data_IF_465496758138
#
_entry.id   IF_465496758138
#
_cell.length_a   1.000
_cell.length_b   1.000
_cell.length_c   1.000
_cell.angle_alpha   90.00
_cell.angle_beta   90.00
_cell.angle_gamma   90.00
#
_symmetry.space_group_name_H-M   'P 1'
#
loop_
_entity.id
_entity.type
_entity.pdbx_description
1 polymer ?
#
# COMPACT_ATOMS: atom_id res chain seq x y z
N UNK A 1 -32.55 -16.24 16.65
CA UNK A 1 -32.06 -17.71 16.91
C UNK A 1 -30.56 -17.29 16.30
N UNK A 2 -29.48 -16.76 17.08
CA UNK A 2 -28.07 -16.81 16.84
C UNK A 2 -27.54 -17.92 15.54
N UNK A 3 -27.83 -19.01 15.41
CA UNK A 3 -27.52 -20.24 14.96
C UNK A 3 -28.28 -20.00 13.41
N UNK A 4 -29.43 -19.54 13.79
CA UNK A 4 -30.62 -19.41 12.44
C UNK A 4 -29.71 -18.38 11.71
N UNK A 5 -29.86 -17.48 12.23
CA UNK A 5 -28.94 -15.98 11.66
C UNK A 5 -27.57 -16.64 10.84
N UNK A 6 -26.79 -16.90 11.15
CA UNK A 6 -25.71 -17.79 10.69
C UNK A 6 -26.35 -18.76 9.27
N UNK A 7 -26.73 -19.55 9.59
CA UNK A 7 -27.56 -20.39 8.32
C UNK A 7 -28.29 -19.33 7.32
N UNK A 8 -28.59 -18.85 7.50
CA UNK A 8 -29.70 -17.86 7.03
C UNK A 8 -29.34 -16.35 6.23
N UNK A 9 -28.26 -16.38 6.41
CA UNK A 9 -27.29 -15.25 6.31
C UNK A 9 -25.78 -15.37 5.76
N UNK A 10 -25.43 -15.50 4.91
CA UNK A 10 -24.26 -15.78 4.29
C UNK A 10 -22.88 -15.00 3.70
N UNK A 11 -22.10 -14.73 4.11
CA UNK A 11 -21.14 -13.89 4.27
C UNK A 11 -19.82 -14.27 4.09
N UNK A 12 -19.16 -14.25 2.67
CA UNK A 12 -17.75 -15.12 2.58
C UNK A 12 -17.03 -13.54 2.25
N UNK A 13 -15.77 -13.72 2.36
CA UNK A 13 -14.89 -12.58 1.74
C UNK A 13 -13.45 -13.80 1.57
N UNK A 14 -12.56 -13.29 0.06
CA UNK A 14 -11.90 -14.20 -0.23
C UNK A 14 -10.45 -12.89 -0.58
N UNK A 15 -8.97 -13.20 0.35
CA UNK A 15 -8.69 -11.97 -0.01
C UNK A 15 -7.34 -12.89 -0.70
N UNK A 16 -6.61 -12.55 -1.75
CA UNK A 16 -5.64 -13.09 -2.61
C UNK A 16 -4.36 -11.65 -2.55
N UNK A 17 -3.33 -11.66 -2.09
CA UNK A 17 -2.41 -11.10 -1.64
C UNK A 17 -0.92 -11.43 -2.49
N UNK A 18 -0.34 -10.73 -3.16
CA UNK A 18 1.25 -10.86 -3.65
C UNK A 18 2.07 -9.78 -3.31
N UNK A 19 2.85 -9.82 -2.62
CA UNK A 19 4.18 -9.36 -2.33
C UNK A 19 5.40 -9.83 -2.78
N UNK A 20 6.01 -9.21 -3.17
CA UNK A 20 7.39 -9.27 -3.80
C UNK A 20 8.40 -7.88 -4.21
N UNK A 21 9.87 -8.47 -3.98
CA UNK A 21 10.63 -7.66 -4.37
C UNK A 21 11.77 -8.24 -4.75
N UNK A 22 12.39 -8.05 -6.37
CA UNK A 22 13.44 -7.78 -6.56
C UNK A 22 14.96 -6.53 -7.03
N UNK A 23 16.02 -7.03 -6.36
CA UNK A 23 17.05 -6.37 -6.51
C UNK A 23 17.88 -6.32 -6.99
N UNK A 24 18.63 -5.61 -7.20
CA UNK A 24 20.29 -5.68 -8.21
C UNK A 24 21.31 -4.90 -7.16
N UNK A 25 22.17 -5.34 -7.32
CA UNK A 25 23.23 -4.59 -6.21
C UNK A 25 24.53 -5.21 -6.70
N UNK A 26 25.42 -3.80 -7.01
CA UNK A 26 26.66 -3.59 -7.55
C UNK A 26 27.56 -3.07 -6.79
N UNK A 27 28.66 -3.29 -5.98
CA UNK A 27 30.01 -3.10 -5.39
C UNK A 27 31.28 -2.85 -6.27
N UNK A 28 31.41 -1.57 -7.57
CA UNK A 28 32.09 -1.89 -9.05
C UNK A 28 33.02 -0.99 -8.11
N UNK A 29 33.96 -0.54 -6.59
CA UNK A 29 35.29 0.10 -6.60
C UNK A 29 35.03 -0.46 -4.77
N UNK A 30 35.81 -0.34 -3.72
CA UNK A 30 35.47 -0.50 -2.33
C UNK A 30 35.07 0.55 -1.96
N UNK A 31 33.95 0.50 -1.12
CA UNK A 31 33.14 1.20 -0.62
C UNK A 31 31.81 1.86 -0.64
N UNK A 32 32.32 1.73 -2.24
CA UNK A 32 30.63 1.82 -3.21
C UNK A 32 29.82 0.78 -3.43
N UNK A 33 28.61 0.91 -2.87
CA UNK A 33 27.42 0.10 -3.39
C UNK A 33 26.52 0.96 -3.91
N UNK A 34 25.90 0.42 -4.80
CA UNK A 34 24.98 0.46 -6.12
C UNK A 34 23.48 0.05 -5.64
N UNK A 35 22.58 0.14 -5.34
CA UNK A 35 21.38 -0.73 -5.34
C UNK A 35 20.02 -0.11 -6.23
N UNK A 36 19.46 -0.63 -6.74
CA UNK A 36 18.44 -0.96 -7.29
C UNK A 36 16.91 -2.15 -7.02
N UNK A 37 15.88 -1.56 -6.51
CA UNK A 37 14.51 -2.48 -6.05
C UNK A 37 13.64 -2.26 -6.54
N UNK A 38 12.91 -3.11 -7.16
CA UNK A 38 11.65 -3.11 -7.65
C UNK A 38 10.76 -3.55 -7.07
N UNK A 39 9.45 -3.25 -5.99
CA UNK A 39 8.73 -4.28 -5.26
C UNK A 39 7.27 -3.73 -6.06
N UNK A 40 6.64 -5.34 -5.65
CA UNK A 40 5.08 -5.15 -5.89
C UNK A 40 4.62 -5.12 -4.62
N UNK A 41 3.46 -4.73 -4.24
CA UNK A 41 2.25 -5.30 -3.19
C UNK A 41 1.11 -5.31 -4.07
N UNK A 42 0.68 -6.24 -4.09
CA UNK A 42 -0.88 -6.37 -5.55
C UNK A 42 -2.22 -7.34 -3.99
N UNK A 43 -3.10 -6.76 -4.17
CA UNK A 43 -4.16 -7.61 -3.24
C UNK A 43 -5.37 -7.42 -4.13
N UNK A 44 -5.79 -8.70 -4.10
CA UNK A 44 -7.81 -8.80 -4.71
C UNK A 44 -8.18 -9.41 -3.76
N UNK A 45 -9.59 -8.88 -3.55
CA UNK A 45 -10.58 -9.22 -2.35
C UNK A 45 -11.40 -9.26 -3.25
N UNK A 46 -12.25 -10.10 -3.43
CA UNK A 46 -13.80 -11.00 -3.30
C UNK A 46 -14.92 -10.92 -2.50
N UNK A 47 -15.75 -10.72 -2.17
CA UNK A 47 -16.86 -10.20 -0.98
C UNK A 47 -18.39 -10.87 -1.57
N UNK A 48 -18.72 -11.58 -0.65
CA UNK A 48 -20.26 -12.36 -1.54
C UNK A 48 -21.18 -12.24 0.13
N UNK A 49 -22.12 -11.23 -0.10
CA UNK A 49 -23.00 -11.30 0.75
C UNK A 49 -24.88 -12.23 0.55
N UNK A 50 -25.25 -12.53 1.59
CA UNK A 50 -26.72 -12.47 1.43
C UNK A 50 -27.73 -12.74 2.37
N UNK A 51 -28.68 -12.43 2.54
CA UNK A 51 -29.63 -12.68 3.73
C UNK A 51 -31.03 -13.47 2.67
N UNK A 52 -31.28 -14.26 3.42
CA UNK A 52 -32.79 -14.74 3.03
C UNK A 52 -34.09 -13.94 3.78
N UNK A 53 -34.90 -14.01 2.40
CA UNK A 53 -36.42 -13.33 2.89
C UNK A 53 -37.20 -13.94 4.02
N UNK A 54 -36.59 -15.26 4.81
CA UNK A 54 -37.14 -15.63 5.54
C UNK A 54 -37.25 -15.43 7.13
N UNK A 55 -36.26 -14.37 6.44
CA UNK A 55 -35.26 -14.27 8.05
C UNK A 55 -34.64 -13.26 8.21
N UNK A 56 -34.73 -12.20 9.06
CA UNK A 56 -34.03 -10.75 9.15
C UNK A 56 -35.23 -9.51 9.51
N UNK A 57 -34.34 -8.55 9.29
CA UNK A 57 -35.31 -7.37 10.00
C UNK A 57 -35.91 -7.12 8.37
N UNK A 58 -35.80 -7.61 7.54
CA UNK A 58 -36.21 -7.34 5.95
C UNK A 58 -37.36 -8.61 5.69
N UNK A 59 -37.94 -8.91 6.64
CA UNK A 59 -38.62 -10.17 6.23
C UNK A 59 -39.96 -9.89 5.43
N UNK A 60 -40.13 -11.39 4.20
CA UNK A 60 -40.38 -10.93 3.05
C UNK A 60 -39.41 -10.52 1.71
N UNK A 61 -38.15 -10.09 1.98
CA UNK A 61 -37.60 -10.00 1.09
C UNK A 61 -36.02 -9.96 1.05
N UNK A 62 -35.31 -10.61 0.11
CA UNK A 62 -33.72 -11.11 0.30
C UNK A 62 -33.03 -10.23 -0.21
N UNK A 63 -31.79 -10.10 0.10
CA UNK A 63 -30.99 -9.36 -0.57
C UNK A 63 -29.25 -10.20 -0.72
N UNK A 64 -28.75 -9.76 -1.95
CA UNK A 64 -27.67 -10.41 -2.53
C UNK A 64 -26.67 -9.14 -2.59
N UNK A 65 -25.12 -8.98 -2.08
CA UNK A 65 -24.07 -7.84 -2.30
C UNK A 65 -23.18 -8.91 -2.70
N UNK A 66 -22.31 -8.21 -3.56
CA UNK A 66 -21.42 -8.74 -4.23
C UNK A 66 -19.95 -7.20 -4.25
N UNK A 67 -19.02 -7.94 -3.36
CA UNK A 67 -17.76 -6.39 -3.83
C UNK A 67 -16.53 -7.24 -4.40
N UNK A 68 -15.91 -6.32 -4.92
CA UNK A 68 -14.68 -6.75 -5.48
C UNK A 68 -13.64 -5.63 -5.75
N UNK A 69 -12.39 -5.84 -4.99
CA UNK A 69 -11.36 -5.02 -4.55
C UNK A 69 -10.28 -5.34 -5.06
N UNK A 70 -9.31 -4.41 -5.91
CA UNK A 70 -8.16 -4.63 -6.38
C UNK A 70 -6.81 -3.35 -6.11
N UNK A 71 -6.39 -3.73 -5.49
CA UNK A 71 -4.97 -2.68 -4.93
C UNK A 71 -3.85 -2.95 -5.59
N UNK A 72 -3.35 -2.33 -6.40
CA UNK A 72 -1.72 -2.51 -6.42
C UNK A 72 -0.90 -1.18 -6.11
N UNK A 73 0.28 -1.60 -5.52
CA UNK A 73 1.09 -0.72 -5.60
C UNK A 73 2.71 -0.94 -5.99
N UNK A 74 3.14 -0.47 -7.00
CA UNK A 74 4.41 -0.26 -7.59
C UNK A 74 5.50 0.51 -7.16
N UNK A 75 6.80 -0.23 -6.43
CA UNK A 75 7.84 0.58 -6.29
C UNK A 75 9.13 0.52 -6.53
N UNK A 76 9.82 1.73 -7.16
CA UNK A 76 11.35 1.62 -7.71
C UNK A 76 12.44 2.28 -6.39
N UNK A 77 13.15 2.09 -5.92
CA UNK A 77 14.17 2.69 -5.34
C UNK A 77 15.68 2.13 -5.47
N UNK A 78 16.69 3.24 -5.68
CA UNK A 78 17.42 3.79 -6.12
C UNK A 78 18.32 4.18 -5.02
N UNK A 79 19.50 3.35 -5.20
CA UNK A 79 20.62 4.25 -3.47
C UNK A 79 21.46 3.80 -4.04
N UNK A 80 22.43 4.83 -3.94
CA UNK A 80 24.42 4.77 -4.06
C UNK A 80 24.44 5.19 -2.63
N UNK A 81 25.23 4.43 -2.41
CA UNK A 81 25.89 4.54 -0.76
C UNK A 81 27.51 4.38 -0.70
N UNK A 82 28.33 5.55 -0.43
CA UNK A 82 29.57 5.53 -0.52
C UNK A 82 29.91 5.25 1.00
N UNK A 83 30.90 4.36 1.64
CA UNK A 83 31.84 4.27 2.44
C UNK A 83 33.11 4.59 2.76
N UNK A 84 33.72 5.62 3.06
CA UNK A 84 35.55 5.33 3.29
C UNK A 84 35.62 5.89 4.71
N UNK A 85 36.72 5.59 4.74
CA UNK A 85 38.08 5.90 5.43
C UNK A 85 39.25 6.73 5.44
N UNK A 86 39.50 7.67 6.56
CA UNK A 86 40.84 8.39 6.18
C UNK A 86 41.35 8.47 7.23
N UNK A 87 42.61 7.55 7.25
CA UNK A 87 43.38 7.55 8.66
C UNK A 87 42.67 6.29 8.97
N UNK A 88 43.39 6.55 10.63
CA UNK A 88 42.62 5.25 11.50
C UNK A 88 41.59 5.81 12.07
N UNK A 89 40.91 7.45 12.13
CA UNK A 89 40.05 8.02 13.16
C UNK A 89 39.07 8.36 12.49
N UNK A 90 39.06 8.64 11.19
CA UNK A 90 37.86 9.44 10.62
C UNK A 90 37.24 7.86 9.65
N UNK A 91 35.57 7.88 9.59
CA UNK A 91 35.02 7.00 9.09
C UNK A 91 33.91 7.77 8.54
N UNK A 92 33.08 7.99 7.04
CA UNK A 92 32.04 8.42 6.59
C UNK A 92 31.53 7.57 5.73
N UNK A 93 30.12 7.86 6.02
CA UNK A 93 29.16 6.93 4.72
C UNK A 93 28.02 8.33 4.66
N UNK A 94 28.32 7.87 3.08
CA UNK A 94 27.28 8.86 2.49
C UNK A 94 26.06 8.22 1.94
N UNK A 95 24.97 8.49 1.81
CA UNK A 95 23.80 7.59 1.31
C UNK A 95 23.15 8.45 0.38
N UNK A 96 22.84 8.71 -1.05
CA UNK A 96 22.12 9.04 -1.73
C UNK A 96 20.71 8.26 -2.04
N UNK A 97 19.78 8.88 -2.72
CA UNK A 97 18.39 8.01 -2.88
C UNK A 97 17.61 8.38 -4.19
N UNK A 98 16.91 7.54 -4.75
CA UNK A 98 15.04 8.23 -5.14
C UNK A 98 14.73 6.95 -5.02
N UNK A 99 13.29 7.70 -4.38
CA UNK A 99 11.95 6.47 -4.64
C UNK A 99 11.21 6.84 -5.48
N UNK A 100 10.38 6.40 -6.25
CA UNK A 100 8.89 6.36 -7.24
C UNK A 100 7.99 5.18 -6.56
N UNK A 101 7.04 5.67 -6.62
CA UNK A 101 5.96 4.66 -6.00
C UNK A 101 4.60 5.14 -7.06
N UNK A 102 3.78 4.05 -7.12
CA UNK A 102 3.04 4.19 -8.11
C UNK A 102 1.79 3.22 -7.60
N UNK A 103 0.46 3.66 -7.45
CA UNK A 103 -0.69 3.05 -6.61
C UNK A 103 -1.79 3.09 -7.53
N UNK A 104 -2.71 2.19 -7.23
CA UNK A 104 -3.83 2.21 -8.26
C UNK A 104 -4.45 1.20 -7.32
N UNK A 105 -6.13 1.75 -7.09
CA UNK A 105 -6.95 1.07 -6.95
C UNK A 105 -8.39 1.32 -6.62
N UNK A 106 -9.18 0.33 -7.20
CA UNK A 106 -10.36 -0.23 -8.07
C UNK A 106 -10.87 -0.68 -6.68
N UNK A 107 -12.60 -0.23 -6.73
CA UNK A 107 -13.52 -0.93 -6.04
C UNK A 107 -14.61 -1.29 -6.38
N UNK A 108 -15.36 -2.31 -6.71
CA UNK A 108 -16.91 -2.52 -7.49
C UNK A 108 -17.46 -2.67 -6.10
N UNK A 109 -18.50 -2.46 -6.30
CA UNK A 109 -19.58 -3.31 -5.21
C UNK A 109 -21.14 -3.29 -5.69
N UNK A 110 -22.31 -4.28 -5.23
CA UNK A 110 -23.41 -4.26 -6.12
C UNK A 110 -24.08 -5.00 -4.81
N UNK A 111 -25.06 -4.17 -4.74
CA UNK A 111 -26.59 -4.40 -3.89
C UNK A 111 -27.30 -4.85 -4.18
N UNK A 112 -28.04 -6.31 -4.83
CA UNK A 112 -29.73 -6.27 -5.14
C UNK A 112 -30.21 -6.84 -3.99
N UNK A 113 -31.73 -6.29 -3.84
CA UNK A 113 -32.84 -6.86 -2.94
C UNK A 113 -34.44 -7.14 -3.97
N UNK A 114 -35.16 -7.95 -3.20
CA UNK A 114 -36.56 -8.18 -3.59
C UNK A 114 -36.31 -10.22 -3.57
N UNK A 115 -35.57 -10.42 -3.68
CA UNK A 115 -35.31 -11.99 -3.82
C UNK A 115 -36.31 -12.65 -2.95
N UNK A 116 -37.40 -13.03 -3.49
CA UNK A 116 -38.90 -14.44 -2.64
C UNK A 116 -38.35 -15.50 -2.25
N UNK A 117 -37.30 -16.05 -2.57
CA UNK A 117 -36.86 -17.62 -2.25
C UNK A 117 -35.34 -18.01 -2.09
N UNK A 118 -35.94 -18.12 -0.49
CA UNK A 118 -34.56 -18.54 0.27
C UNK A 118 -33.70 -19.73 -0.25
N UNK A 119 -33.79 -19.97 -1.38
CA UNK A 119 -32.76 -21.24 -2.26
C UNK A 119 -32.36 -20.71 -3.44
N UNK A 120 -33.01 -18.79 -3.80
CA UNK A 120 -32.19 -18.71 -5.04
C UNK A 120 -31.76 -17.11 -4.85
N UNK A 121 -30.94 -16.90 -3.77
CA UNK A 121 -30.34 -15.87 -3.11
C UNK A 121 -29.41 -15.51 -3.75
N UNK A 122 -29.28 -14.38 -5.16
CA UNK A 122 -28.30 -13.97 -5.54
C UNK A 122 -28.41 -12.52 -6.16
N UNK A 123 -27.50 -12.31 -6.70
CA UNK A 123 -27.56 -10.48 -7.64
C UNK A 123 -28.60 -11.21 -8.88
N UNK A 124 -28.34 -12.20 -9.27
CA UNK A 124 -29.20 -12.11 -10.26
C UNK A 124 -31.06 -12.19 -10.48
N UNK A 125 -30.91 -12.60 -8.95
CA UNK A 125 -32.65 -12.95 -8.65
C UNK A 125 -33.14 -11.65 -7.70
N UNK A 126 -32.57 -10.93 -7.18
CA UNK A 126 -32.99 -9.29 -7.13
C UNK A 126 -33.91 -8.90 -8.38
N UNK A 127 -35.00 -7.84 -7.81
CA UNK A 127 -35.99 -7.43 -8.32
C UNK A 127 -35.95 -5.98 -8.66
N UNK A 128 -34.43 -5.60 -7.92
CA UNK A 128 -34.34 -4.05 -8.12
C UNK A 128 -32.78 -4.02 -7.05
N UNK A 129 -31.79 -2.87 -7.90
CA UNK A 129 -30.62 -2.27 -7.30
C UNK A 129 -31.13 -1.98 -6.31
N UNK A 130 -30.48 -1.85 -5.54
CA UNK A 130 -30.53 -1.15 -4.09
C UNK A 130 -29.70 -0.37 -3.83
N UNK A 131 -28.35 -0.52 -4.29
CA UNK A 131 -27.30 0.18 -4.07
C UNK A 131 -26.06 -0.42 -5.46
N UNK A 132 -25.58 0.26 -5.92
CA UNK A 132 -23.86 -0.17 -6.58
C UNK A 132 -23.04 1.39 -6.48
N UNK A 133 -21.66 1.03 -6.62
CA UNK A 133 -20.94 1.77 -6.73
C UNK A 133 -19.83 1.19 -7.68
N UNK A 134 -19.77 1.72 -8.93
CA UNK A 134 -18.46 1.68 -10.02
C UNK A 134 -18.13 2.77 -9.58
N UNK A 135 -16.71 1.56 -9.41
CA UNK A 135 -15.00 2.13 -9.27
C UNK A 135 -14.79 3.86 -8.01
N UNK A 136 -14.60 3.68 -7.80
CA UNK A 136 -13.14 4.78 -6.85
C UNK A 136 -11.97 4.10 -7.66
N UNK A 137 -11.70 4.68 -8.85
CA UNK A 137 -10.16 4.76 -9.22
C UNK A 137 -9.31 5.96 -7.80
N UNK A 138 -8.64 5.38 -7.03
CA UNK A 138 -7.99 5.84 -6.31
C UNK A 138 -6.24 5.81 -6.81
N UNK A 139 -5.75 6.75 -8.04
CA UNK A 139 -4.37 6.75 -8.30
C UNK A 139 -3.89 7.87 -7.64
N UNK A 140 -2.69 7.63 -7.37
CA UNK A 140 -1.78 8.38 -6.36
C UNK A 140 0.00 7.87 -6.96
N UNK A 141 0.55 8.85 -7.23
CA UNK A 141 2.12 8.74 -7.09
C UNK A 141 2.80 9.43 -6.09
N UNK A 142 3.73 9.13 -5.77
CA UNK A 142 5.08 9.78 -4.85
C UNK A 142 6.55 9.75 -5.36
N UNK A 143 7.17 10.91 -5.50
CA UNK A 143 8.71 11.21 -6.46
C UNK A 143 9.06 11.37 -5.07
N UNK A 144 10.52 10.90 -4.82
CA UNK A 144 11.02 11.01 -2.84
C UNK A 144 12.36 11.01 -3.62
N UNK A 145 13.37 12.19 -2.97
CA UNK A 145 14.94 12.40 -3.07
C UNK A 145 15.18 12.09 -1.94
N UNK A 146 16.36 11.41 -1.43
CA UNK A 146 16.66 11.85 0.11
C UNK A 146 18.14 11.09 -0.04
N UNK A 147 19.29 11.85 1.09
CA UNK A 147 20.66 11.78 1.60
C UNK A 147 20.58 11.78 2.66
N UNK A 148 21.86 11.27 3.16
CA UNK A 148 22.16 10.95 4.31
C UNK A 148 23.85 11.07 4.06
N UNK A 149 24.69 11.95 5.15
CA UNK A 149 26.16 12.32 5.91
C UNK A 149 25.69 11.40 6.86
N UNK A 150 26.86 10.66 7.35
CA UNK A 150 27.62 9.89 8.42
C UNK A 150 28.87 10.53 8.48
N UNK A 151 29.58 10.69 10.00
CA UNK A 151 30.69 11.31 10.32
C UNK A 151 31.01 10.44 11.73
N UNK A 152 32.05 9.44 11.69
CA UNK A 152 32.77 9.03 12.71
C UNK A 152 34.25 9.81 13.23
N UNK A 153 34.45 10.42 14.42
CA UNK A 153 35.72 10.27 14.61
C UNK A 153 35.99 9.90 15.86
N UNK A 154 37.12 8.84 15.44
CA UNK A 154 37.74 7.86 16.76
C UNK A 154 36.69 6.61 17.60
N UNK A 155 35.40 7.06 16.72
CA UNK A 155 34.50 6.06 17.73
C UNK A 155 33.89 6.20 18.72
N UNK A 156 34.20 7.57 18.90
CA UNK A 156 33.85 8.26 19.99
C UNK A 156 32.52 9.45 19.63
N UNK A 157 32.69 10.69 18.63
CA UNK A 157 32.34 11.72 18.01
C UNK A 157 31.51 11.02 16.77
N UNK A 158 30.10 10.88 16.97
CA UNK A 158 29.17 11.26 15.75
C UNK A 158 28.72 11.81 15.59
N UNK A 159 28.46 12.43 14.29
CA UNK A 159 27.76 13.43 13.58
C UNK A 159 26.84 12.48 12.33
N UNK A 160 25.72 13.43 12.49
CA UNK A 160 24.48 12.64 11.34
C UNK A 160 23.90 13.92 10.20
N UNK A 161 23.73 13.99 9.62
CA UNK A 161 22.87 14.58 8.35
C UNK A 161 22.00 14.22 7.42
N UNK A 162 20.83 14.29 7.83
CA UNK A 162 19.77 14.09 6.36
C UNK A 162 18.79 14.83 5.81
N UNK A 163 18.41 14.82 4.61
CA UNK A 163 17.52 15.44 3.54
C UNK A 163 16.64 14.72 2.83
N UNK A 164 15.39 15.04 3.11
CA UNK A 164 14.69 14.33 2.04
C UNK A 164 13.39 15.36 1.45
N UNK A 165 13.49 15.19 -0.04
CA UNK A 165 12.17 15.69 -0.76
C UNK A 165 11.53 14.89 -1.15
N UNK A 166 10.09 15.17 -0.85
CA UNK A 166 9.11 14.22 -1.75
C UNK A 166 8.04 15.15 -2.23
N UNK A 167 7.63 14.74 -3.19
CA UNK A 167 6.35 15.26 -4.11
C UNK A 167 5.14 14.19 -4.70
N UNK A 168 4.49 14.51 -4.07
CA UNK A 168 2.70 13.63 -4.45
C UNK A 168 1.31 14.13 -5.30
N UNK A 169 1.28 13.31 -6.26
CA UNK A 169 0.27 13.52 -7.17
C UNK A 169 -0.65 13.94 -6.71
N UNK A 170 -1.02 13.71 -5.10
CA UNK A 170 -2.21 14.54 -4.56
C UNK A 170 -2.02 15.99 -4.33
N UNK A 171 -1.16 16.56 -4.51
CA UNK A 171 -0.95 17.73 -4.46
C UNK A 171 -1.14 18.97 -5.85
N UNK A 172 -1.65 20.14 -5.78
CA UNK A 172 -1.35 20.55 -6.94
C UNK A 172 -0.46 21.20 -7.70
N UNK A 173 -0.17 21.44 -8.60
CA UNK A 173 0.65 21.58 -9.38
C UNK A 173 1.79 22.58 -8.74
N UNK A 174 1.66 23.31 -8.24
CA UNK A 174 2.58 24.83 -7.56
C UNK A 174 2.70 24.31 -5.90
N UNK A 175 2.37 23.67 -5.61
CA UNK A 175 2.79 22.63 -4.42
C UNK A 175 3.34 20.95 -3.99
N UNK A 176 3.71 20.43 -4.78
CA UNK A 176 3.83 19.16 -4.57
C UNK A 176 4.94 18.34 -4.23
N UNK A 177 6.35 19.29 -4.10
CA UNK A 177 7.43 19.13 -3.01
C UNK A 177 6.89 19.82 -1.66
N UNK A 178 7.33 18.61 -0.96
CA UNK A 178 7.91 19.07 0.43
C UNK A 178 9.50 18.80 1.33
N UNK A 179 10.29 19.53 1.58
CA UNK A 179 11.30 18.88 2.23
C UNK A 179 11.39 19.17 3.59
N UNK A 180 12.09 18.07 3.81
CA UNK A 180 12.44 17.40 5.44
C UNK A 180 13.72 17.19 5.75
N UNK A 181 14.71 17.97 6.81
CA UNK A 181 15.94 17.47 7.42
C UNK A 181 15.87 17.69 9.13
N UNK A 182 17.26 16.61 9.24
CA UNK A 182 17.35 15.80 10.35
C UNK A 182 19.05 16.21 10.80
N UNK A 183 19.40 16.58 12.12
CA UNK A 183 20.83 16.65 12.33
C UNK A 183 21.04 16.19 13.77
N UNK A 184 21.71 14.97 13.35
CA UNK A 184 22.10 14.40 15.04
C UNK A 184 23.76 14.13 15.71
N UNK A 185 24.24 14.44 16.68
CA UNK A 185 25.03 14.35 17.66
C UNK A 185 25.12 13.62 19.01
N UNK A 186 26.51 12.54 18.58
CA UNK A 186 26.20 11.53 19.93
C UNK A 186 27.88 11.73 19.76
N UNK A 187 28.15 11.75 21.53
CA UNK A 187 29.33 11.43 22.14
C UNK A 187 29.42 10.44 23.15
N UNK A 188 30.40 9.46 23.23
CA UNK A 188 30.24 7.87 23.64
C UNK A 188 31.76 8.31 24.87
#
# INVERSE_FOLDING_TARGET
>A
NPLEWLEKNRREYKKYKLVSNIFAEATPVEGLTIRSQFSIDYSHMTGFGTSTPSYGPNLGEGSAQRISTDGMSLSVTNTVNYQFRKGDKHSFNFLVGQEGVDYHYEDFSILTEGQNNDRLVNISTGTRASSWSDTTDDDYGYLSFFGRGEYNYDNRYYADFSVRTDASSRFGADRRWAGFWSASFMWN
#
